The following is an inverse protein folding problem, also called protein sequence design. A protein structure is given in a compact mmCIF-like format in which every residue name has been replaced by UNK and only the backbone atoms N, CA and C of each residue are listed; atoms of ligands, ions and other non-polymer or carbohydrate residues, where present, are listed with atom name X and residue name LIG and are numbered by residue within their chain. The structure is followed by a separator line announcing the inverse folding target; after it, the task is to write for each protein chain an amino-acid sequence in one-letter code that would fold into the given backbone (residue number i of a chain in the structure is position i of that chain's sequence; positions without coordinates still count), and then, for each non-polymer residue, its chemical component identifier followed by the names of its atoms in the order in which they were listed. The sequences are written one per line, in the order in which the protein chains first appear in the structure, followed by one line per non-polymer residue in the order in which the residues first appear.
data_IF_363744167682
#
_entry.id   IF_363744167682
#
_cell.length_a   1.000
_cell.length_b   1.000
_cell.length_c   1.000
_cell.angle_alpha   90.00
_cell.angle_beta   90.00
_cell.angle_gamma   90.00
#
_symmetry.space_group_name_H-M   'P 1'
#
loop_
_entity.id
_entity.type
_entity.pdbx_description
1 polymer ?
#
# COMPACT_ATOMS: atom_id res chain seq x y z
N UNK A 1 -9.69 0.78 -22.33
CA UNK A 1 -9.40 0.45 -21.10
C UNK A 1 -7.71 0.94 -20.62
N UNK A 2 -7.66 1.75 -19.92
CA UNK A 2 -6.33 1.98 -19.34
C UNK A 2 -5.90 0.51 -18.44
N UNK A 3 -4.94 -0.10 -18.62
CA UNK A 3 -4.46 -1.20 -18.00
C UNK A 3 -3.38 -0.45 -16.88
N UNK A 4 -3.43 -0.47 -15.60
CA UNK A 4 -2.34 -0.10 -14.67
C UNK A 4 -2.53 1.72 -14.76
N UNK A 5 -2.67 1.90 -12.85
CA UNK A 5 -3.05 3.27 -12.69
C UNK A 5 -1.45 3.91 -12.71
N UNK A 6 -1.01 4.99 -12.65
CA UNK A 6 -0.01 6.08 -12.40
C UNK A 6 1.19 5.30 -12.00
N UNK A 7 2.43 5.19 -11.69
CA UNK A 7 3.80 4.48 -11.50
C UNK A 7 4.12 6.22 -10.88
N UNK A 8 3.32 6.59 -9.93
CA UNK A 8 3.90 7.89 -9.17
C UNK A 8 4.09 7.37 -7.66
N UNK A 9 5.21 8.69 -6.61
CA UNK A 9 5.36 8.45 -5.85
C UNK A 9 4.38 8.21 -4.61
N UNK A 10 2.75 8.73 -5.20
CA UNK A 10 1.82 8.86 -3.93
C UNK A 10 1.00 7.50 -4.12
N UNK A 11 1.45 6.19 -5.53
CA UNK A 11 0.45 5.10 -5.59
C UNK A 11 1.52 3.66 -5.52
N UNK A 12 3.02 4.11 -5.16
CA UNK A 12 4.14 2.84 -4.80
C UNK A 12 3.46 2.77 -3.03
N UNK A 13 3.30 1.46 -2.98
CA UNK A 13 3.66 0.67 -1.54
C UNK A 13 5.21 -0.01 -1.75
N UNK A 14 5.51 -0.07 -0.62
CA UNK A 14 6.75 -0.93 -0.03
C UNK A 14 6.20 -2.12 0.71
N UNK A 15 5.89 -3.30 -0.27
CA UNK A 15 5.21 -4.58 0.19
C UNK A 15 6.83 -5.38 0.41
N UNK A 16 6.74 -6.15 1.30
CA UNK A 16 7.71 -7.43 1.37
C UNK A 16 7.25 -8.53 0.20
N UNK A 17 8.30 -9.80 -0.22
CA UNK A 17 7.62 -10.55 -1.46
C UNK A 17 6.46 -11.24 -1.51
N UNK A 18 5.74 -11.70 -0.16
CA UNK A 18 5.16 -12.75 0.15
C UNK A 18 3.58 -11.85 -0.36
N UNK A 19 3.51 -10.12 -0.03
CA UNK A 19 2.44 -9.65 -0.17
C UNK A 19 2.77 -9.16 -1.67
N UNK A 20 3.84 -9.22 -2.53
CA UNK A 20 3.75 -9.27 -3.98
C UNK A 20 3.34 -10.26 -4.92
N UNK A 21 3.97 -11.55 -4.10
CA UNK A 21 2.91 -12.69 -4.96
C UNK A 21 1.51 -12.82 -4.47
N UNK A 22 1.09 -12.58 -3.05
CA UNK A 22 -0.51 -12.48 -2.57
C UNK A 22 -1.27 -11.79 -4.02
N UNK A 23 -0.86 -10.33 -4.50
CA UNK A 23 -1.42 -9.36 -5.53
C UNK A 23 -1.47 -10.11 -6.42
N UNK A 24 0.05 -10.31 -6.87
CA UNK A 24 0.54 -10.98 -8.26
C UNK A 24 -0.25 -12.60 -8.53
N UNK A 25 -0.22 -13.58 -7.59
CA UNK A 25 -0.88 -15.09 -7.97
C UNK A 25 -1.46 -15.44 -7.39
N UNK A 26 -2.01 -15.13 -5.81
CA UNK A 26 -2.52 -15.94 -5.14
C UNK A 26 -4.20 -14.52 -4.67
N UNK A 27 -4.76 -14.50 -6.08
CA UNK A 27 -5.97 -13.81 -6.01
C UNK A 27 -6.38 -12.72 -4.79
N UNK A 28 -5.78 -11.95 -4.09
CA UNK A 28 -5.45 -11.00 -3.71
C UNK A 28 -5.62 -9.79 -3.96
N UNK A 29 -6.92 -9.01 -3.52
CA UNK A 29 -6.79 -7.53 -4.35
C UNK A 29 -6.05 -6.38 -3.22
N UNK A 30 -5.85 -5.51 -3.75
CA UNK A 30 -5.04 -4.14 -3.60
C UNK A 30 -5.80 -2.76 -3.87
N UNK A 31 -6.47 -2.01 -3.13
CA UNK A 31 -6.71 -0.86 -3.18
C UNK A 31 -5.95 0.14 -2.63
N UNK A 32 -5.41 1.27 -2.90
CA UNK A 32 -4.82 2.09 -1.95
C UNK A 32 -5.46 3.67 -2.06
N UNK A 33 -6.37 3.77 -1.17
CA UNK A 33 -7.80 4.69 -1.33
C UNK A 33 -6.54 6.32 -1.05
N UNK A 34 -5.60 6.53 -0.59
CA UNK A 34 -4.59 7.31 -0.29
C UNK A 34 -3.15 7.10 -0.25
N UNK A 35 -2.16 8.06 -0.50
CA UNK A 35 -1.05 7.80 0.16
C UNK A 35 -0.37 6.93 1.09
N UNK A 36 0.09 5.71 1.15
CA UNK A 36 0.63 5.00 2.53
C UNK A 36 -0.79 4.48 2.97
N UNK A 37 -1.67 4.04 2.40
CA UNK A 37 -2.86 3.25 3.01
C UNK A 37 -3.51 2.39 1.77
N UNK A 38 -3.57 1.50 2.55
CA UNK A 38 -4.07 -0.12 2.08
C UNK A 38 -5.04 -0.69 2.26
N UNK A 39 -6.11 -1.44 1.53
CA UNK A 39 -7.05 -2.07 1.55
C UNK A 39 -6.74 -3.52 0.90
N UNK A 40 -6.36 -4.26 2.07
CA UNK A 40 -5.93 -6.00 1.16
C UNK A 40 -7.50 -6.67 1.46
N UNK A 41 -7.79 -7.29 0.33
CA UNK A 41 -9.18 -8.01 0.46
C UNK A 41 -8.67 -9.64 0.22
N UNK A 42 -8.90 -10.60 1.00
CA UNK A 42 -8.35 -12.00 0.35
C UNK A 42 -8.77 -12.53 0.06
N UNK A 43 -8.74 -13.82 -1.06
CA UNK A 43 -9.67 -14.80 -1.69
C UNK A 43 -10.85 -15.01 -1.05
N UNK A 44 -10.72 -15.10 0.65
CA UNK A 44 -11.96 -15.73 1.20
C UNK A 44 -12.99 -14.19 1.63
N UNK A 45 -12.40 -13.22 1.14
CA UNK A 45 -12.99 -11.71 1.33
C UNK A 45 -13.38 -11.53 2.80
N UNK A 46 -12.05 -11.43 3.20
CA UNK A 46 -11.69 -11.01 4.42
C UNK A 46 -10.71 -9.40 3.76
N UNK A 47 -10.66 -8.77 4.82
CA UNK A 47 -10.68 -7.32 4.44
C UNK A 47 -10.06 -6.90 5.65
N UNK A 48 -8.59 -6.19 5.02
CA UNK A 48 -7.13 -5.97 6.23
C UNK A 48 -6.43 -4.75 5.56
N UNK A 49 -7.25 -3.66 6.44
CA UNK A 49 -6.57 -2.01 6.47
C UNK A 49 -4.67 -2.34 7.11
N UNK A 50 -4.17 -1.71 6.30
CA UNK A 50 -2.95 -1.57 6.61
C UNK A 50 -2.02 0.11 6.03
N UNK A 51 -1.60 0.51 6.62
CA UNK A 51 -0.40 2.16 7.09
C UNK A 51 0.68 1.38 6.64
N UNK A 52 1.29 2.49 5.67
CA UNK A 52 2.88 2.16 5.54
C UNK A 52 3.67 2.74 6.81
N UNK A 53 4.59 1.17 7.00
CA UNK A 53 5.54 1.88 8.04
C UNK A 53 6.25 3.07 7.46
N UNK A 54 6.44 3.76 7.92
CA UNK A 54 7.33 5.01 7.51
C UNK A 54 9.03 4.82 7.82
N UNK A 55 9.56 4.49 6.42
CA UNK A 55 11.44 3.85 6.67
C UNK A 55 11.82 5.25 7.38
N UNK A 56 11.16 6.35 7.97
CA UNK A 56 12.12 7.73 8.78
C UNK A 56 10.85 7.89 10.23
N UNK A 57 10.48 6.85 10.75
CA UNK A 57 9.54 7.57 11.77
C UNK A 57 9.81 8.66 12.50
N UNK A 58 11.01 9.16 12.73
CA UNK A 58 11.57 10.35 12.87
C UNK A 58 11.25 11.56 12.67
N UNK A 59 11.44 12.37 11.32
CA UNK A 59 10.87 12.47 10.78
C UNK A 59 9.42 13.23 10.39
N UNK A 60 8.69 11.96 10.85
CA UNK A 60 6.99 12.66 10.86
C UNK A 60 6.86 14.27 12.52
N UNK A 61 7.98 14.21 12.96
CA UNK A 61 7.91 15.24 14.10
C UNK A 61 8.65 16.24 13.35
N UNK A 62 9.66 16.35 12.20
CA UNK A 62 10.19 17.73 11.64
C UNK A 62 9.62 17.99 10.57
N UNK A 63 8.70 17.87 10.16
CA UNK A 63 8.11 18.27 9.31
C UNK A 63 6.06 19.36 9.69
N UNK A 64 5.88 19.02 10.67
CA UNK A 64 5.12 19.57 11.89
C UNK A 64 5.91 20.84 12.15
N UNK A 65 6.85 21.31 12.37
CA UNK A 65 7.73 22.22 13.17
C UNK A 65 7.66 23.93 11.86
N UNK A 66 7.35 25.25 12.82
CA UNK A 66 7.82 26.21 12.21
C UNK A 66 9.01 26.19 11.98
#
# INVERSE_FOLDING_TARGET
RLRGGLTEAGNLGSICVPWHQAKTHGDWTLEQPSPGSFVWTSPTGLVYHRRATPLLPDLAGLVDGE
#
